data_IF_238856854903
#
_entry.id   IF_238856854903
#
_cell.length_a   1.000
_cell.length_b   1.000
_cell.length_c   1.000
_cell.angle_alpha   90.00
_cell.angle_beta   90.00
_cell.angle_gamma   90.00
#
_symmetry.space_group_name_H-M   'P 1'
#
loop_
_entity.id
_entity.type
_entity.pdbx_description
1 polymer ?
#
# COMPACT_ATOMS: atom_id res chain seq x y z
N UNK A 1 -14.13 -3.66 6.67
CA UNK A 1 -12.71 -4.23 6.07
C UNK A 1 -11.18 -3.39 6.32
N UNK A 2 -10.53 -3.94 7.01
CA UNK A 2 -8.70 -2.65 7.24
C UNK A 2 -7.98 -3.51 6.60
N UNK A 3 -6.89 -3.16 5.96
CA UNK A 3 -5.86 -3.83 5.89
C UNK A 3 -5.10 -2.33 5.05
N UNK A 4 -3.63 -2.85 5.48
CA UNK A 4 -2.12 -1.34 5.42
C UNK A 4 -2.31 -1.23 3.82
N UNK A 5 -2.31 0.28 3.73
CA UNK A 5 -2.08 1.00 1.95
C UNK A 5 -1.43 0.13 1.08
N UNK A 6 -0.49 0.44 2.26
CA UNK A 6 0.84 -0.13 1.29
C UNK A 6 1.59 -1.96 1.25
N UNK A 7 0.42 -2.85 1.22
CA UNK A 7 0.60 -4.18 1.88
C UNK A 7 1.32 -4.72 1.08
N UNK A 8 1.34 -4.55 -0.07
CA UNK A 8 2.43 -5.43 -1.36
C UNK A 8 4.13 -5.04 -1.28
N UNK A 9 3.85 -3.80 -1.01
CA UNK A 9 5.65 -2.83 -1.16
C UNK A 9 6.26 -3.01 -0.14
N UNK A 10 5.46 -3.18 1.11
CA UNK A 10 5.79 -3.09 2.68
C UNK A 10 6.71 -4.69 2.90
N UNK A 11 5.58 -5.59 2.71
CA UNK A 11 6.23 -6.91 2.50
C UNK A 11 7.60 -7.60 1.51
N UNK A 12 7.12 -7.00 0.42
CA UNK A 12 8.33 -7.40 -0.03
C UNK A 12 9.71 -6.94 0.07
N UNK A 13 10.02 -5.62 0.53
CA UNK A 13 11.15 -4.96 1.04
C UNK A 13 11.46 -5.13 2.51
N UNK A 14 10.30 -5.62 3.51
CA UNK A 14 10.71 -6.37 4.67
C UNK A 14 11.37 -7.79 4.32
N UNK A 15 10.55 -8.89 3.53
CA UNK A 15 11.67 -9.88 3.46
C UNK A 15 12.84 -10.14 2.55
N UNK A 16 12.99 -8.82 1.22
CA UNK A 16 14.22 -8.34 0.60
C UNK A 16 15.46 -8.15 2.08
N UNK A 17 14.95 -7.20 2.41
CA UNK A 17 15.70 -6.81 3.81
C UNK A 17 16.43 -7.70 4.65
N UNK A 18 15.23 -8.65 5.28
CA UNK A 18 15.80 -9.90 6.24
C UNK A 18 16.59 -11.14 5.49
N UNK A 19 16.23 -11.30 3.97
CA UNK A 19 17.10 -12.42 3.30
C UNK A 19 18.62 -11.44 3.28
N UNK A 20 18.65 -10.57 2.79
CA UNK A 20 20.10 -9.78 2.25
C UNK A 20 20.44 -9.69 4.14
N UNK A 21 19.89 -9.39 4.67
CA UNK A 21 20.65 -9.61 6.35
C UNK A 21 21.56 -10.76 6.52
N UNK A 22 20.69 -11.75 6.34
CA UNK A 22 20.68 -13.36 7.14
C UNK A 22 21.77 -13.65 6.01
N UNK A 23 21.63 -13.42 4.44
CA UNK A 23 23.13 -13.79 3.30
C UNK A 23 24.16 -13.17 3.42
N UNK A 24 24.25 -11.84 3.93
CA UNK A 24 25.60 -11.10 4.89
C UNK A 24 26.08 -11.86 5.89
N UNK A 25 25.22 -11.94 6.89
CA UNK A 25 25.78 -12.97 8.29
C UNK A 25 26.27 -14.20 7.76
N UNK A 26 25.50 -15.25 6.99
CA UNK A 26 26.14 -16.41 6.50
C UNK A 26 27.70 -16.40 5.99
N UNK A 27 27.32 -15.07 4.99
CA UNK A 27 28.88 -15.61 4.01
C UNK A 27 30.11 -14.77 5.24
N UNK A 28 29.95 -13.91 6.05
CA UNK A 28 30.53 -12.80 7.17
C UNK A 28 31.30 -14.00 8.10
N UNK A 29 30.29 -15.19 8.08
CA UNK A 29 30.69 -16.21 8.54
C UNK A 29 31.57 -17.23 9.01
N UNK A 30 31.35 -17.39 7.19
CA UNK A 30 32.15 -18.39 6.35
C UNK A 30 33.06 -18.18 5.42
N UNK A 31 33.44 -16.63 5.81
CA UNK A 31 34.82 -15.85 5.14
C UNK A 31 35.93 -15.52 6.07
N UNK A 32 34.74 -15.46 7.10
CA UNK A 32 35.69 -14.93 8.80
C UNK A 32 36.31 -13.75 8.74
N UNK A 33 34.67 -13.16 7.99
CA UNK A 33 35.11 -11.59 8.12
C UNK A 33 34.15 -10.93 8.73
N UNK A 34 34.63 -10.57 10.04
CA UNK A 34 33.05 -10.11 10.69
C UNK A 34 32.76 -8.56 10.66
N UNK A 35 33.17 -7.84 9.89
CA UNK A 35 32.85 -6.71 9.56
C UNK A 35 31.13 -7.02 8.38
N UNK A 36 30.98 -7.87 7.56
CA UNK A 36 30.04 -8.26 6.82
C UNK A 36 28.88 -8.11 8.07
N UNK A 37 28.54 -9.13 9.02
CA UNK A 37 28.38 -9.18 10.41
C UNK A 37 27.34 -7.97 10.79
N UNK A 38 28.68 -7.00 11.18
CA UNK A 38 28.58 -6.03 11.51
C UNK A 38 27.76 -4.96 10.78
N UNK A 39 27.71 -4.97 9.46
CA UNK A 39 26.67 -4.13 8.46
C UNK A 39 25.41 -5.11 8.54
N UNK A 40 24.88 -6.33 8.97
CA UNK A 40 24.46 -6.60 8.63
C UNK A 40 23.21 -6.05 10.14
N UNK A 41 23.36 -6.41 11.44
CA UNK A 41 22.62 -5.97 12.07
C UNK A 41 21.95 -4.63 11.98
N UNK A 42 22.00 -3.47 11.53
CA UNK A 42 21.10 -2.23 11.41
C UNK A 42 20.42 -2.55 10.26
N UNK A 43 20.60 -3.41 9.13
CA UNK A 43 19.43 -4.23 8.26
C UNK A 43 18.42 -4.85 8.87
N UNK A 44 18.73 -5.76 9.79
CA UNK A 44 18.11 -6.95 10.43
C UNK A 44 16.78 -5.84 11.37
N UNK A 45 17.65 -4.68 12.02
CA UNK A 45 16.79 -3.76 12.72
C UNK A 45 16.00 -3.29 11.96
N UNK A 46 16.57 -2.41 11.36
CA UNK A 46 15.08 -1.70 10.55
C UNK A 46 13.94 -2.48 9.49
N UNK A 47 14.28 -3.98 9.18
CA UNK A 47 13.38 -5.02 8.49
C UNK A 47 12.65 -5.16 10.22
N UNK A 48 12.74 -5.37 11.07
CA UNK A 48 11.81 -5.63 12.61
C UNK A 48 11.81 -4.65 12.86
N UNK A 49 11.92 -3.42 12.66
CA UNK A 49 11.30 -1.84 13.07
C UNK A 49 10.33 -2.02 12.39
N UNK A 50 10.20 -1.51 10.78
CA UNK A 50 9.77 -0.99 9.74
C UNK A 50 8.35 -1.66 10.25
N UNK A 51 7.82 -2.52 10.28
CA UNK A 51 6.43 -3.00 10.89
C UNK A 51 5.84 -2.04 11.46
N UNK A 52 6.22 -1.19 12.66
CA UNK A 52 5.98 -0.82 13.52
C UNK A 52 5.43 1.02 13.00
N UNK A 53 6.59 1.52 12.18
CA UNK A 53 6.39 2.66 11.57
C UNK A 53 5.15 2.75 10.43
N UNK A 54 4.84 1.67 9.13
CA UNK A 54 3.80 1.94 8.57
C UNK A 54 2.79 1.96 8.84
N UNK A 55 2.12 2.84 9.77
CA UNK A 55 0.70 3.02 10.45
C UNK A 55 -0.02 3.65 9.44
N UNK A 56 -0.14 3.82 7.94
CA UNK A 56 -1.23 4.06 7.30
C UNK A 56 -1.97 2.80 6.97
N UNK A 57 -3.33 2.54 7.26
CA UNK A 57 -4.51 1.48 6.90
C UNK A 57 -5.62 2.35 6.40
N UNK A 58 -5.83 1.06 5.22
CA UNK A 58 -7.51 1.53 4.49
C UNK A 58 -8.21 0.99 5.11
N UNK A 59 -9.73 1.23 5.41
CA UNK A 59 -10.66 0.88 5.80
C UNK A 59 -12.07 0.81 4.61
N UNK A 60 -12.34 -0.44 3.90
CA UNK A 60 -13.39 -0.18 3.38
C UNK A 60 -14.70 -1.16 3.75
N UNK A 61 -15.85 -0.73 4.11
CA UNK A 61 -17.02 -0.52 4.77
C UNK A 61 -18.27 -0.37 3.72
N UNK A 62 -19.29 -0.48 4.59
CA UNK A 62 -20.68 -0.52 3.49
C UNK A 62 -20.71 1.30 3.72
N UNK A 63 -19.86 2.27 4.64
CA UNK A 63 -20.37 3.70 4.46
C UNK A 63 -19.31 4.24 3.23
N UNK A 64 -18.27 3.56 2.96
CA UNK A 64 -17.17 4.19 1.87
C UNK A 64 -16.03 3.72 2.10
N UNK A 65 -15.12 4.24 1.45
CA UNK A 65 -13.17 4.36 2.09
C UNK A 65 -12.72 5.13 2.76
N UNK A 66 -12.16 4.94 3.55
CA UNK A 66 -10.82 5.71 4.91
C UNK A 66 -9.82 5.37 4.86
N UNK A 67 -9.18 6.48 5.23
CA UNK A 67 -7.27 5.76 5.36
C UNK A 67 -7.37 6.51 6.65
N UNK A 68 -6.72 5.53 7.66
CA UNK A 68 -5.92 6.54 9.02
C UNK A 68 -4.79 6.37 9.04
N UNK A 69 -3.74 6.76 9.71
CA UNK A 69 -2.49 7.03 9.75
C UNK A 69 -2.00 6.91 11.70
N UNK A 70 -2.75 5.15 12.23
CA UNK A 70 -2.81 5.10 13.50
C UNK A 70 -4.32 5.48 14.18
N UNK A 71 -4.15 6.56 15.01
CA UNK A 71 -5.85 6.94 14.98
C UNK A 71 -6.10 7.84 14.26
N UNK A 72 -5.23 8.19 13.70
CA UNK A 72 -5.50 10.02 12.96
C UNK A 72 -6.13 9.20 11.72
N UNK A 73 -7.40 10.15 11.57
CA UNK A 73 -8.15 9.88 9.80
C UNK A 73 -7.62 10.96 8.75
N UNK A 74 -6.80 10.49 8.16
CA UNK A 74 -6.41 11.15 6.57
C UNK A 74 -7.22 11.85 5.73
N UNK A 75 -8.17 10.85 5.08
CA UNK A 75 -9.52 10.74 4.25
C UNK A 75 -10.73 10.28 4.65
N UNK A 76 -11.42 10.47 4.33
CA UNK A 76 -12.66 9.51 4.33
C UNK A 76 -13.64 10.00 3.56
N UNK A 77 -14.37 8.83 2.54
CA UNK A 77 -15.00 9.05 1.25
C UNK A 77 -15.93 7.92 1.24
N UNK A 78 -17.33 8.79 1.61
CA UNK A 78 -18.40 7.72 1.62
C UNK A 78 -18.78 7.64 0.01
N UNK A 79 -19.35 6.18 -0.23
CA UNK A 79 -19.91 5.79 -1.86
C UNK A 79 -20.44 6.86 -2.52
N UNK A 80 -21.38 7.41 -2.03
CA UNK A 80 -21.89 8.81 -3.37
C UNK A 80 -20.99 10.01 -3.18
N UNK A 81 -19.47 9.95 -2.50
CA UNK A 81 -18.93 10.89 -2.90
C UNK A 81 -17.89 10.60 -3.64
N UNK A 82 -17.59 9.03 -4.15
CA UNK A 82 -16.75 8.80 -4.98
C UNK A 82 -17.19 8.57 -6.62
N UNK A 83 -16.54 9.51 -7.26
CA UNK A 83 -17.02 9.64 -8.45
C UNK A 83 -16.46 8.10 -9.47
N UNK A 84 -15.21 7.86 -9.10
CA UNK A 84 -14.45 6.87 -9.91
C UNK A 84 -13.32 5.91 -8.69
N UNK A 85 -13.41 4.88 -9.33
CA UNK A 85 -12.02 3.92 -9.11
C UNK A 85 -11.31 3.43 -9.91
N UNK A 86 -10.20 4.29 -10.31
CA UNK A 86 -9.33 3.72 -11.41
C UNK A 86 -8.33 2.76 -10.89
N UNK A 87 -7.90 1.95 -11.50
CA UNK A 87 -6.71 0.99 -11.56
C UNK A 87 -5.90 2.02 -12.14
N UNK A 88 -4.87 1.73 -11.26
CA UNK A 88 -3.41 2.71 -12.18
C UNK A 88 -2.09 1.63 -11.33
N UNK A 89 -1.01 1.76 -11.84
CA UNK A 89 0.25 1.33 -11.78
C UNK A 89 1.45 1.64 -11.15
N UNK A 90 1.47 1.88 -9.45
CA UNK A 90 2.27 2.79 -8.37
C UNK A 90 3.54 1.76 -7.92
N UNK A 91 4.72 2.22 -8.14
CA UNK A 91 5.76 1.30 -8.03
C UNK A 91 5.50 0.12 -8.70
N UNK A 92 5.14 0.07 -10.09
CA UNK A 92 5.20 -1.51 -10.73
C UNK A 92 4.59 -2.23 -9.87
N UNK A 93 3.13 -1.52 -9.04
CA UNK A 93 2.27 -2.55 -8.29
C UNK A 93 0.77 -2.04 -8.99
N UNK A 94 -0.29 -3.15 -8.79
CA UNK A 94 -1.34 -3.36 -9.15
C UNK A 94 -1.99 -2.00 -8.17
N UNK A 95 -2.45 -0.92 -8.19
CA UNK A 95 -2.71 0.09 -7.18
C UNK A 95 -4.53 0.52 -7.37
N UNK A 96 -5.43 1.17 -6.47
CA UNK A 96 -6.66 1.55 -7.13
C UNK A 96 -6.02 3.30 -6.73
N UNK A 97 -6.89 3.83 -7.18
CA UNK A 97 -7.09 5.44 -6.83
C UNK A 97 -8.48 5.71 -6.71
N UNK A 98 -8.61 6.42 -5.77
CA UNK A 98 -10.15 7.26 -5.07
C UNK A 98 -10.00 8.59 -5.60
N UNK A 99 -11.01 8.83 -6.91
CA UNK A 99 -11.15 9.73 -7.49
C UNK A 99 -12.63 10.64 -6.56
N UNK A 100 -12.47 11.41 -5.77
CA UNK A 100 -13.75 11.82 -5.30
C UNK A 100 -14.39 12.68 -6.22
N UNK A 101 -15.52 13.11 -5.64
CA UNK A 101 -16.55 14.63 -6.75
C UNK A 101 -15.85 15.86 -6.35
N UNK A 102 -15.38 17.03 -7.03
CA UNK A 102 -15.11 18.00 -6.52
C UNK A 102 -16.54 18.62 -6.20
N UNK A 103 -16.75 20.07 -5.71
CA UNK A 103 -17.72 20.70 -4.93
C UNK A 103 -18.82 21.42 -6.08
N UNK A 104 -18.46 21.06 -7.52
CA UNK A 104 -19.16 21.20 -8.87
C UNK A 104 -19.84 19.85 -9.24
N UNK A 105 -19.81 18.93 -8.51
CA UNK A 105 -19.89 17.48 -9.02
C UNK A 105 -19.13 16.61 -9.82
N UNK A 106 -17.94 17.43 -10.21
CA UNK A 106 -17.12 17.08 -11.53
C UNK A 106 -16.08 15.67 -10.99
N UNK A 107 -15.92 14.79 -11.37
CA UNK A 107 -14.66 14.33 -10.97
C UNK A 107 -13.12 15.31 -10.51
N UNK A 108 -12.66 14.94 -9.46
CA UNK A 108 -11.79 16.09 -9.09
C UNK A 108 -10.28 15.25 -9.76
N UNK A 109 -9.96 16.26 -10.91
CA UNK A 109 -8.78 15.46 -11.76
C UNK A 109 -7.17 15.23 -11.02
N UNK A 110 -6.97 16.12 -10.17
CA UNK A 110 -5.52 15.15 -9.23
C UNK A 110 -5.77 14.93 -7.94
N UNK A 111 -7.02 14.00 -7.27
CA UNK A 111 -6.88 13.85 -6.60
C UNK A 111 -5.97 12.17 -5.82
N UNK A 112 -6.13 11.54 -7.37
CA UNK A 112 -5.17 10.45 -7.05
C UNK A 112 -4.02 10.51 -6.73
N UNK A 113 -2.94 11.10 -6.58
CA UNK A 113 -1.77 11.30 -5.57
C UNK A 113 -2.02 11.12 -3.96
N UNK A 114 -3.14 11.51 -3.63
CA UNK A 114 -3.53 11.56 -2.30
C UNK A 114 -4.12 10.47 -1.52
N UNK A 115 -5.19 9.85 -2.67
CA UNK A 115 -6.31 9.05 -2.17
C UNK A 115 -5.90 7.72 -2.89
N UNK A 116 -5.00 6.77 -2.76
CA UNK A 116 -4.71 5.70 -3.21
C UNK A 116 -3.99 4.26 -2.29
N UNK A 117 -4.85 3.15 -2.69
CA UNK A 117 -4.04 1.82 -2.07
C UNK A 117 -3.89 1.47 -3.12
N UNK A 118 -2.70 0.15 -2.12
CA UNK A 118 -2.43 -1.11 -3.28
C UNK A 118 -3.68 -2.41 -3.33
N UNK A 119 -3.61 -2.48 -4.69
CA UNK A 119 -5.08 -3.84 -5.07
C UNK A 119 -4.12 -4.88 -4.21
N UNK A 120 -4.18 -5.53 -2.96
CA UNK A 120 -3.59 -6.81 -2.59
C UNK A 120 -4.77 -7.72 -2.16
N UNK A 121 -4.99 -8.78 -1.83
CA UNK A 121 -5.98 -10.00 -1.62
C UNK A 121 -6.90 -9.45 -0.58
N UNK A 122 -6.68 -8.82 0.32
CA UNK A 122 -7.75 -8.59 1.42
C UNK A 122 -8.02 -6.64 0.54
N UNK A 123 -7.66 -6.10 -0.28
CA UNK A 123 -8.56 -4.91 -0.79
C UNK A 123 -9.56 -5.69 -2.04
N UNK A 124 -8.65 -6.65 -2.91
CA UNK A 124 -9.76 -7.13 -3.65
C UNK A 124 -10.95 -7.95 -3.03
N UNK A 125 -11.34 -8.21 -2.05
CA UNK A 125 -11.91 -8.90 -1.26
C UNK A 125 -12.84 -7.72 -0.45
N UNK A 126 -12.39 -6.72 -0.25
CA UNK A 126 -13.24 -5.72 0.82
C UNK A 126 -14.30 -4.56 -0.69
N UNK A 127 -13.35 -4.60 -2.15
CA UNK A 127 -13.60 -4.07 -2.94
C UNK A 127 -14.91 -4.75 -3.78
N UNK A 128 -15.04 -6.37 -3.74
CA UNK A 128 -16.14 -7.35 -4.11
C UNK A 128 -17.15 -7.52 -3.69
N UNK A 129 -16.76 -7.01 -1.92
CA UNK A 129 -17.91 -7.17 -1.27
C UNK A 129 -18.88 -6.00 -1.35
N UNK A 130 -18.08 -4.86 -1.26
CA UNK A 130 -18.78 -3.17 -0.94
C UNK A 130 -19.30 -2.67 -1.89
N UNK A 131 -18.39 -2.67 -3.30
CA UNK A 131 -18.68 -2.05 -4.71
C UNK A 131 -18.93 -2.82 -5.64
N UNK A 132 -19.97 -2.93 -6.20
CA UNK A 132 -20.68 -4.09 -6.96
C UNK A 132 -19.70 -3.89 -8.86
N UNK A 133 -19.10 -2.86 -9.17
CA UNK A 133 -18.72 -2.65 -9.81
C UNK A 133 -17.00 -2.58 -9.97
N UNK A 134 -16.63 -3.52 -8.81
CA UNK A 134 -15.19 -3.59 -8.73
C UNK A 134 -14.48 -4.19 -10.07
N UNK A 135 -15.21 -5.20 -10.20
CA UNK A 135 -14.50 -6.22 -11.49
C UNK A 135 -14.66 -4.87 -13.14
N UNK A 136 -15.32 -4.33 -13.07
CA UNK A 136 -15.55 -3.25 -14.44
C UNK A 136 -14.71 -1.78 -14.09
N UNK A 137 -13.57 -2.24 -12.88
CA UNK A 137 -12.86 -0.64 -13.28
C UNK A 137 -11.91 -0.72 -14.22
N UNK A 138 -12.23 -0.22 -14.87
CA UNK A 138 -11.30 0.16 -16.61
C UNK A 138 -9.76 0.57 -16.13
N UNK A 139 -9.01 -0.44 -17.11
CA UNK A 139 -7.69 -0.29 -16.63
C UNK A 139 -6.61 0.21 -17.70
N UNK A 140 -7.16 2.29 -17.19
CA UNK A 140 -6.37 3.12 -18.40
C UNK A 140 -4.93 2.80 -17.93
N UNK A 141 -4.49 1.76 -19.90
CA UNK A 141 -3.42 1.50 -20.24
C UNK A 141 -2.94 2.55 -20.47
N UNK A 142 -2.99 4.40 -20.07
CA UNK A 142 -2.21 5.69 -20.71
C UNK A 142 -0.74 5.50 -20.17
N UNK A 143 0.16 4.45 -20.40
CA UNK A 143 1.18 4.85 -20.38
C UNK A 143 1.89 5.80 -21.80
N UNK A 144 2.03 7.09 -21.20
CA UNK A 144 2.70 7.90 -22.12
C UNK A 144 3.55 8.52 -21.37
#
# INVERSE_FOLDING_TARGET
MSFRKNSVLFYENIILLAALSLLMIAVGLVTNFPMLCLCAVPLLIVALVSPKLDREYITIDEWGISCKEGDRLRWSFDWAHIAELQRSSRFRLPSVEVIPYDASGQPEPFASDRHYFQLGRAAKKALSMYYAQADDVPTNSASR
#
